data_IF_315674996718
#
_entry.id   IF_315674996718
#
_cell.length_a   1.000
_cell.length_b   1.000
_cell.length_c   1.000
_cell.angle_alpha   90.00
_cell.angle_beta   90.00
_cell.angle_gamma   90.00
#
_symmetry.space_group_name_H-M   'P 1'
#
loop_
_entity.id
_entity.type
_entity.pdbx_description
1 polymer ?
#
# COMPACT_ATOMS: atom_id res chain seq x y z
N UNK A 1 21.50 1.99 -11.94
CA UNK A 1 20.39 2.27 -11.37
C UNK A 1 20.72 2.79 -9.92
N UNK A 2 19.98 4.79 -9.62
CA UNK A 2 20.36 4.68 -8.33
C UNK A 2 19.98 3.90 -7.61
N UNK A 3 20.43 4.16 -6.16
CA UNK A 3 19.76 3.17 -4.97
C UNK A 3 18.80 3.87 -4.21
N UNK A 4 17.72 3.55 -4.48
CA UNK A 4 16.97 3.67 -3.60
C UNK A 4 17.42 4.10 -1.95
N UNK A 5 17.16 5.33 -1.29
CA UNK A 5 17.46 6.06 0.12
C UNK A 5 15.85 5.62 0.57
N UNK A 6 15.76 4.31 1.14
CA UNK A 6 14.77 4.02 1.96
C UNK A 6 14.11 4.71 2.95
N UNK A 7 14.63 5.63 3.78
CA UNK A 7 14.75 6.31 4.64
C UNK A 7 14.14 7.45 4.18
N UNK A 8 14.45 8.08 2.81
CA UNK A 8 13.66 8.94 2.26
C UNK A 8 13.75 8.99 1.00
N UNK A 9 12.36 8.38 0.46
CA UNK A 9 11.86 8.34 -0.91
C UNK A 9 11.86 9.37 -1.83
N UNK A 10 12.43 9.50 -2.70
CA UNK A 10 11.99 10.60 -3.64
C UNK A 10 10.41 10.65 -4.62
N UNK A 11 9.33 11.50 -3.79
CA UNK A 11 8.46 12.24 -4.28
C UNK A 11 7.83 12.15 -5.36
N UNK A 12 6.96 12.12 -6.47
CA UNK A 12 7.21 12.21 -8.19
C UNK A 12 6.51 13.85 -8.02
N UNK A 13 7.14 15.01 -8.85
CA UNK A 13 7.12 16.26 -9.02
C UNK A 13 6.09 16.83 -9.82
N UNK A 14 5.45 15.90 -10.72
CA UNK A 14 4.92 16.22 -11.62
C UNK A 14 3.75 15.39 -12.18
N UNK A 15 2.40 15.18 -12.98
CA UNK A 15 1.63 14.60 -13.09
C UNK A 15 2.14 13.29 -14.27
N UNK A 16 2.30 12.06 -14.43
CA UNK A 16 3.41 11.51 -15.06
C UNK A 16 4.51 10.86 -14.77
N UNK A 17 5.24 11.41 -14.13
CA UNK A 17 6.19 11.37 -12.98
C UNK A 17 6.68 9.97 -12.56
N UNK A 18 7.04 9.08 -13.28
CA UNK A 18 6.96 7.44 -13.00
C UNK A 18 8.60 7.08 -12.48
N UNK A 19 8.33 6.86 -11.03
CA UNK A 19 9.86 6.77 -10.63
C UNK A 19 9.69 5.00 -10.05
N UNK A 20 10.98 4.29 -10.61
CA UNK A 20 10.59 3.02 -10.16
C UNK A 20 11.97 2.27 -9.51
N UNK A 21 11.26 1.29 -8.33
CA UNK A 21 12.52 0.92 -7.56
C UNK A 21 12.74 0.06 -7.77
N UNK A 22 13.91 -0.58 -7.06
CA UNK A 22 14.46 -2.14 -7.50
C UNK A 22 15.56 -2.32 -5.98
N UNK A 23 15.46 -3.79 -5.66
CA UNK A 23 15.94 -4.27 -4.39
C UNK A 23 15.59 -3.79 -3.25
N UNK A 24 14.17 -3.91 -3.30
CA UNK A 24 13.39 -4.04 -2.15
C UNK A 24 13.58 -5.46 -1.46
N UNK A 25 14.06 -5.68 -0.41
CA UNK A 25 13.94 -7.17 -0.01
C UNK A 25 13.27 -7.00 1.48
N UNK A 26 12.52 -8.63 1.78
CA UNK A 26 11.29 -8.66 3.10
C UNK A 26 10.66 -7.35 2.88
N UNK A 27 10.44 -6.79 4.20
CA UNK A 27 9.83 -5.35 4.71
C UNK A 27 9.98 -3.87 4.52
N UNK A 28 11.32 -3.80 3.31
CA UNK A 28 11.96 -3.15 2.46
C UNK A 28 10.86 -1.95 1.91
N UNK A 29 10.05 -2.59 1.46
CA UNK A 29 8.66 -1.82 0.72
C UNK A 29 8.14 -0.86 1.42
N UNK A 30 7.28 -1.73 2.41
CA UNK A 30 6.65 -0.84 3.44
C UNK A 30 6.66 -0.01 4.48
N UNK A 31 8.48 0.08 4.52
CA UNK A 31 9.26 0.86 5.32
C UNK A 31 9.78 2.23 4.38
N UNK A 32 9.50 2.01 2.98
CA UNK A 32 9.78 3.05 2.28
C UNK A 32 8.37 3.67 1.79
N UNK A 33 7.52 2.90 2.05
CA UNK A 33 6.09 3.59 1.72
C UNK A 33 5.24 4.47 3.23
N UNK A 34 6.02 3.72 4.74
CA UNK A 34 5.62 4.91 5.85
C UNK A 34 6.79 6.04 5.47
N UNK A 35 7.76 6.32 5.02
CA UNK A 35 8.26 7.59 5.14
C UNK A 35 7.58 8.31 3.73
N UNK A 36 6.94 7.96 2.97
CA UNK A 36 6.21 8.47 2.12
C UNK A 36 5.23 9.34 2.94
N UNK A 37 4.61 8.29 3.24
CA UNK A 37 3.07 8.61 3.98
C UNK A 37 3.34 9.76 4.96
N UNK A 38 4.64 9.70 5.40
CA UNK A 38 5.16 10.93 6.14
C UNK A 38 5.27 12.25 5.58
N UNK A 39 6.04 12.39 4.66
CA UNK A 39 6.53 13.12 3.77
C UNK A 39 5.66 13.81 2.47
N UNK A 40 4.54 13.17 2.08
CA UNK A 40 3.71 13.91 1.18
C UNK A 40 2.43 13.79 2.03
N UNK A 41 1.91 15.27 1.78
CA UNK A 41 0.88 16.01 2.47
C UNK A 41 -0.56 15.82 1.62
N UNK A 42 -1.07 14.64 1.60
CA UNK A 42 -2.29 13.61 0.91
C UNK A 42 -2.25 12.24 0.63
N UNK A 43 -3.61 11.84 0.12
CA UNK A 43 -3.66 10.42 0.12
C UNK A 43 -2.73 9.66 -0.70
N UNK A 44 -2.31 8.38 0.00
CA UNK A 44 -1.66 7.39 -0.78
C UNK A 44 -2.46 6.35 -1.11
N UNK A 45 -2.01 5.92 -2.74
CA UNK A 45 -2.80 4.61 -2.97
C UNK A 45 -1.78 3.66 -3.42
N UNK A 46 -1.78 2.66 -2.43
CA UNK A 46 -1.08 1.55 -2.77
C UNK A 46 -1.56 0.17 -3.08
N UNK A 47 -0.91 -0.26 -4.60
CA UNK A 47 -1.93 -1.27 -5.08
C UNK A 47 -0.80 -1.94 -5.02
N UNK A 48 -1.14 -3.36 -4.62
CA UNK A 48 -0.89 -4.44 -4.49
C UNK A 48 -0.99 -5.79 -5.74
N UNK A 49 -0.68 -6.79 -5.60
CA UNK A 49 -0.73 -7.68 -7.02
C UNK A 49 -1.77 -8.66 -6.45
N UNK A 50 -2.11 -8.77 -5.81
CA UNK A 50 -3.34 -9.81 -4.48
C UNK A 50 -3.61 -9.56 -3.34
N UNK A 51 -4.77 -9.51 -3.06
CA UNK A 51 -5.48 -9.55 -1.44
C UNK A 51 -4.34 -10.19 -0.65
N UNK A 52 -3.68 -11.62 -0.68
CA UNK A 52 -2.29 -11.63 0.47
C UNK A 52 -1.14 -10.67 0.43
N UNK A 53 -0.57 -9.73 -0.20
CA UNK A 53 -0.02 -8.92 0.01
C UNK A 53 -0.44 -7.58 0.04
N UNK A 54 -1.70 -7.71 -0.21
CA UNK A 54 -2.25 -6.06 0.23
C UNK A 54 -2.80 -6.06 2.37
N UNK A 55 -3.19 -7.27 2.45
CA UNK A 55 -2.69 -7.83 3.35
C UNK A 55 -1.63 -7.83 4.54
N UNK A 56 -0.58 -8.71 3.65
CA UNK A 56 0.51 -8.29 4.49
C UNK A 56 1.19 -6.87 4.49
N UNK A 57 1.30 -6.00 3.45
CA UNK A 57 1.29 -4.50 3.35
C UNK A 57 0.92 -3.54 4.60
N UNK A 58 -0.78 -4.16 4.81
CA UNK A 58 -1.34 -3.55 6.22
C UNK A 58 -0.77 -3.65 7.16
N UNK A 59 -0.54 -5.07 7.59
CA UNK A 59 0.25 -5.39 8.68
C UNK A 59 1.72 -4.41 8.88
N UNK A 60 2.36 -4.82 8.23
CA UNK A 60 3.81 -3.68 8.32
C UNK A 60 3.56 -2.79 8.27
N UNK A 61 2.41 -2.07 7.43
CA UNK A 61 2.64 -0.58 7.43
C UNK A 61 1.90 -0.16 8.99
N UNK A 62 1.04 -0.97 9.49
CA UNK A 62 0.60 -0.87 11.52
C UNK A 62 1.44 -0.82 12.08
N UNK A 63 2.91 -1.51 11.55
CA UNK A 63 3.95 -1.41 12.40
C UNK A 63 5.08 -0.22 12.24
N UNK A 64 5.08 0.22 10.82
CA UNK A 64 5.87 1.23 10.46
C UNK A 64 5.41 2.34 10.58
N UNK A 65 4.50 2.25 10.53
CA UNK A 65 3.64 4.10 10.49
C UNK A 65 3.69 4.72 11.78
N UNK A 66 3.55 5.97 11.98
CA UNK A 66 3.29 6.40 13.47
C UNK A 66 1.59 5.91 13.81
N UNK A 67 1.62 5.97 15.38
CA UNK A 67 0.27 5.87 15.82
C UNK A 67 -0.64 6.93 15.08
N UNK A 68 -1.51 6.41 15.27
CA UNK A 68 -2.75 7.50 14.05
C UNK A 68 -2.55 7.97 12.96
N UNK A 69 -1.85 7.39 12.19
CA UNK A 69 -2.00 7.18 10.81
C UNK A 69 -3.08 6.65 9.70
N UNK A 70 -3.61 7.16 9.01
CA UNK A 70 -5.10 6.71 8.59
C UNK A 70 -4.59 5.36 7.70
N UNK A 71 -4.83 4.11 7.83
CA UNK A 71 -4.72 3.19 7.11
C UNK A 71 -5.84 2.15 6.67
N UNK A 72 -6.56 2.13 5.54
CA UNK A 72 -7.49 2.03 5.02
C UNK A 72 -7.17 0.55 4.02
N UNK A 73 -7.79 -0.60 4.11
CA UNK A 73 -7.90 -1.39 3.10
C UNK A 73 -9.45 -0.98 2.18
N UNK A 74 -8.92 -1.68 1.12
CA UNK A 74 -10.51 -2.07 -0.17
C UNK A 74 -10.43 -3.41 0.05
N UNK A 75 -11.16 -3.87 0.65
CA UNK A 75 -11.37 -5.34 0.52
C UNK A 75 -12.14 -5.79 -0.88
N UNK A 76 -11.19 -7.07 -1.03
CA UNK A 76 -11.62 -7.69 -2.24
C UNK A 76 -13.57 -8.61 -1.86
N UNK A 77 -14.26 -8.47 -2.89
CA UNK A 77 -15.52 -9.14 -2.66
C UNK A 77 -15.79 -10.41 -2.33
N UNK A 78 -13.96 -11.24 -2.31
CA UNK A 78 -14.02 -12.87 -1.89
C UNK A 78 -15.14 -13.46 -2.90
N UNK A 79 -15.49 -12.95 -4.23
CA UNK A 79 -16.42 -13.63 -4.98
C UNK A 79 -15.56 -13.81 -6.15
N UNK A 80 -16.14 -15.08 -7.08
CA UNK A 80 -15.26 -15.08 -8.95
C UNK A 80 -16.00 -14.18 -8.82
N UNK A 81 -15.75 -13.31 -10.40
CA UNK A 81 -16.95 -12.71 -11.43
C UNK A 81 -17.91 -14.12 -11.83
N UNK A 82 -18.86 -13.52 -11.74
CA UNK A 82 -20.45 -14.14 -11.73
C UNK A 82 -20.42 -15.21 -11.18
N UNK A 83 -19.82 -15.22 -9.70
CA UNK A 83 -20.54 -16.14 -9.11
C UNK A 83 -21.75 -15.73 -8.46
N UNK A 84 -22.58 -17.31 -8.20
CA UNK A 84 -24.20 -17.08 -7.76
C UNK A 84 -24.26 -16.87 -6.26
N UNK A 85 -23.15 -16.69 -5.15
CA UNK A 85 -22.65 -15.80 -4.16
C UNK A 85 -22.81 -14.54 -3.83
N UNK A 86 -23.14 -13.79 -3.13
CA UNK A 86 -22.69 -12.60 -3.05
C UNK A 86 -21.84 -12.06 -2.04
N UNK A 87 -21.05 -11.12 -1.86
CA UNK A 87 -19.87 -10.89 -1.42
C UNK A 87 -20.46 -10.75 0.89
N UNK A 88 -20.18 -11.28 1.21
CA UNK A 88 -20.27 -11.49 2.99
C UNK A 88 -20.42 -9.70 3.24
N UNK A 89 -21.87 -9.43 4.28
CA UNK A 89 -22.02 -8.01 4.26
C UNK A 89 -20.96 -6.91 5.52
N UNK A 90 -20.65 -8.23 6.02
CA UNK A 90 -18.97 -7.17 6.53
C UNK A 90 -18.08 -7.01 5.84
N UNK A 91 -18.07 -7.34 4.71
CA UNK A 91 -17.29 -6.74 3.70
C UNK A 91 -17.02 -5.94 2.92
N UNK A 92 -19.07 -6.22 2.76
CA UNK A 92 -19.54 -4.53 1.99
C UNK A 92 -19.28 -3.50 2.63
N UNK A 93 -19.67 -3.42 4.10
CA UNK A 93 -19.37 -2.07 5.07
C UNK A 93 -18.25 -1.48 5.46
N UNK A 94 -17.29 -2.02 5.32
CA UNK A 94 -16.01 -2.03 5.80
C UNK A 94 -15.66 -0.51 5.66
#
# INVERSE_FOLDING_TARGET
MPMLDLFKPELPQSPGDIRRWCGLHGSSLSLAVSRIAQQHAGPIVLLSANTEEADTLRRELGFFCDPGTPLHGLPDWETLPYDNFSAHQDIVSD
#
